data_IF_165850943123
#
_entry.id   IF_165850943123
#
_cell.length_a   1.000
_cell.length_b   1.000
_cell.length_c   1.000
_cell.angle_alpha   90.00
_cell.angle_beta   90.00
_cell.angle_gamma   90.00
#
_symmetry.space_group_name_H-M   'P 1'
#
loop_
_entity.id
_entity.type
_entity.pdbx_description
1 polymer ?
#
# COMPACT_ATOMS: atom_id res chain seq x y z
N UNK A 1 9.77 11.28 5.81
CA UNK A 1 7.91 11.21 6.64
C UNK A 1 7.73 11.56 4.97
N UNK A 2 6.38 10.84 3.98
CA UNK A 2 6.00 11.41 2.84
C UNK A 2 4.82 11.94 3.30
N UNK A 3 4.47 13.09 2.14
CA UNK A 3 3.65 14.14 2.63
C UNK A 3 1.84 13.05 2.38
N UNK A 4 0.82 13.34 3.24
CA UNK A 4 -0.38 12.88 2.53
C UNK A 4 -0.85 13.42 1.07
N UNK A 5 -1.37 12.82 0.41
CA UNK A 5 -2.33 13.52 -0.57
C UNK A 5 -3.75 14.10 -0.21
N UNK A 6 -4.17 14.93 -0.32
CA UNK A 6 -5.77 15.25 0.13
C UNK A 6 -6.54 14.92 -0.50
N UNK A 7 -6.14 15.62 -2.68
CA UNK A 7 -6.96 15.31 -3.26
C UNK A 7 -7.31 14.04 -4.37
N UNK A 8 -7.67 12.67 -3.17
CA UNK A 8 -7.99 11.77 -4.20
C UNK A 8 -9.28 11.65 -3.99
N UNK A 9 -9.88 11.44 -5.38
CA UNK A 9 -11.42 11.57 -5.20
C UNK A 9 -12.42 9.83 -4.59
N UNK A 10 -13.18 10.10 -4.09
CA UNK A 10 -14.18 8.77 -3.73
C UNK A 10 -13.15 8.34 -2.28
N UNK A 11 -12.38 9.17 -1.81
CA UNK A 11 -11.47 8.26 -0.86
C UNK A 11 -12.08 7.73 0.33
N UNK A 12 -13.17 8.11 0.90
CA UNK A 12 -13.95 6.99 1.59
C UNK A 12 -14.35 5.77 1.14
N UNK A 13 -14.56 5.94 0.05
CA UNK A 13 -14.95 4.53 -0.72
C UNK A 13 -14.05 3.83 -0.79
N UNK A 14 -12.79 4.31 -1.86
CA UNK A 14 -11.58 3.48 -1.50
C UNK A 14 -11.13 2.73 -0.24
N UNK A 15 -10.94 3.72 0.74
CA UNK A 15 -10.86 2.85 2.20
C UNK A 15 -11.69 2.36 2.73
N UNK A 16 -12.91 2.37 2.55
CA UNK A 16 -13.77 1.16 3.43
C UNK A 16 -13.86 0.18 2.28
N UNK A 17 -13.66 -0.08 1.02
CA UNK A 17 -13.57 -1.12 0.32
C UNK A 17 -12.05 -1.92 0.62
N UNK A 18 -10.86 -1.02 0.98
CA UNK A 18 -9.55 -1.58 0.93
C UNK A 18 -9.71 -2.03 2.29
N UNK A 19 -10.32 -1.85 3.43
CA UNK A 19 -10.65 -2.06 4.83
C UNK A 19 -11.49 -3.27 5.02
N UNK A 20 -12.52 -3.75 4.27
CA UNK A 20 -14.07 -4.51 4.08
C UNK A 20 -14.01 -5.94 3.30
N UNK A 21 -12.79 -5.41 2.16
CA UNK A 21 -13.23 -6.86 1.19
C UNK A 21 -12.42 -7.70 1.59
N UNK A 22 -11.94 -9.03 2.06
CA UNK A 22 -10.92 -9.89 1.61
C UNK A 22 -10.18 -10.21 0.89
N UNK A 23 -10.42 -9.75 -1.09
CA UNK A 23 -9.62 -9.67 -2.16
C UNK A 23 -8.51 -8.73 -2.30
N UNK A 24 -9.20 -7.47 -1.31
CA UNK A 24 -7.83 -6.47 -1.19
C UNK A 24 -6.73 -6.92 -0.26
N UNK A 25 -5.82 -7.63 -1.11
CA UNK A 25 -4.75 -8.36 -0.24
C UNK A 25 -2.96 -7.21 -0.15
N UNK A 26 -3.16 -6.49 -1.26
CA UNK A 26 -1.85 -5.87 -1.60
C UNK A 26 -2.09 -4.76 -2.32
N UNK A 27 -0.42 -4.25 -2.38
CA UNK A 27 -0.42 -3.10 -3.44
C UNK A 27 -1.11 -2.52 -4.45
N UNK A 28 -1.08 -3.86 -5.49
CA UNK A 28 -1.88 -3.64 -6.18
C UNK A 28 -3.12 -3.55 -6.70
N UNK A 29 -4.10 -3.83 -5.40
CA UNK A 29 -4.94 -3.64 -5.20
C UNK A 29 -5.58 -2.43 -5.10
N UNK A 30 -4.51 -1.59 -3.78
CA UNK A 30 -4.78 0.00 -4.02
C UNK A 30 -5.02 0.59 -5.27
N UNK A 31 -3.95 0.20 -5.82
CA UNK A 31 -3.59 0.87 -7.62
C UNK A 31 -5.14 0.66 -7.86
N UNK A 32 -5.29 -0.58 -8.20
CA UNK A 32 -6.57 -1.00 -9.00
C UNK A 32 -8.20 -0.16 -8.36
N UNK A 33 -8.52 0.06 -7.34
CA UNK A 33 -9.18 1.06 -6.39
C UNK A 33 -9.14 2.58 -6.72
N UNK A 34 -7.64 2.90 -6.59
CA UNK A 34 -7.45 4.65 -7.31
C UNK A 34 -7.72 4.07 -8.77
N UNK A 35 -7.25 3.31 -9.17
CA UNK A 35 -7.62 3.69 -10.87
C UNK A 35 -9.42 3.55 -11.47
N UNK A 36 -9.87 2.94 -10.66
CA UNK A 36 -11.54 2.76 -10.33
C UNK A 36 -12.46 3.91 -10.08
N UNK A 37 -12.05 4.59 -8.96
CA UNK A 37 -12.59 5.38 -7.89
C UNK A 37 -11.96 6.35 -7.82
N UNK A 38 -11.02 6.81 -8.64
CA UNK A 38 -10.62 8.09 -8.12
C UNK A 38 -9.74 8.71 -9.86
N UNK A 39 -8.96 7.97 -10.66
CA UNK A 39 -8.17 8.42 -12.09
C UNK A 39 -7.09 7.22 -12.04
N UNK A 40 -6.79 7.11 -13.47
CA UNK A 40 -5.73 5.93 -13.79
C UNK A 40 -4.57 7.02 -13.90
N UNK A 41 -3.00 6.70 -13.64
CA UNK A 41 -2.22 7.50 -13.38
C UNK A 41 -1.26 6.53 -13.96
N UNK A 42 -0.07 7.43 -14.46
CA UNK A 42 1.39 6.74 -14.78
C UNK A 42 1.54 5.89 -13.55
N UNK A 43 2.36 4.31 -13.85
CA UNK A 43 2.73 3.58 -13.17
C UNK A 43 4.04 3.82 -12.11
N UNK A 44 5.21 4.35 -13.21
CA UNK A 44 6.24 5.16 -12.28
C UNK A 44 5.89 6.89 -11.65
N UNK A 45 5.03 6.97 -11.50
CA UNK A 45 4.92 8.41 -11.18
C UNK A 45 4.92 8.93 -9.27
N UNK A 46 5.54 9.79 -9.56
CA UNK A 46 5.48 10.44 -8.08
C UNK A 46 3.68 10.20 -7.10
N UNK A 47 3.33 10.61 -8.34
CA UNK A 47 1.21 11.08 -7.68
C UNK A 47 0.95 9.92 -7.55
N UNK A 48 1.03 8.54 -7.93
CA UNK A 48 0.90 7.65 -8.05
C UNK A 48 1.37 6.69 -6.30
N UNK A 49 2.59 6.90 -6.70
CA UNK A 49 2.98 6.49 -5.52
C UNK A 49 2.69 7.31 -3.91
N UNK A 50 2.36 8.27 -4.27
CA UNK A 50 1.78 8.74 -2.64
C UNK A 50 0.19 8.87 -2.96
N UNK A 51 -0.44 8.81 -3.60
CA UNK A 51 -1.33 8.00 -3.30
C UNK A 51 -2.07 7.00 -2.87
N UNK A 52 -1.03 6.01 -3.44
CA UNK A 52 -0.72 4.56 -2.46
C UNK A 52 -0.48 4.67 -1.40
N UNK A 53 0.68 5.25 -1.22
CA UNK A 53 0.92 5.55 0.36
C UNK A 53 -0.01 6.16 1.12
N UNK A 54 -0.85 6.85 0.84
CA UNK A 54 -1.93 7.63 1.72
C UNK A 54 -2.78 6.73 1.96
N UNK A 55 -3.14 6.00 0.91
CA UNK A 55 -4.41 4.49 1.15
C UNK A 55 -3.95 3.69 2.00
N UNK A 56 -2.53 3.23 1.73
CA UNK A 56 -1.81 2.35 2.60
C UNK A 56 -1.81 3.04 3.93
N UNK A 57 -1.12 4.14 4.52
CA UNK A 57 -0.95 4.36 5.57
C UNK A 57 -2.80 4.18 6.77
N UNK A 58 -3.94 4.88 5.80
CA UNK A 58 -4.65 4.73 6.00
C UNK A 58 -5.31 3.66 6.82
N UNK A 59 -5.37 2.80 5.68
CA UNK A 59 -5.86 1.30 5.65
C UNK A 59 -5.08 0.54 6.94
N UNK A 60 -3.90 0.94 7.17
CA UNK A 60 -2.91 -0.30 8.42
C UNK A 60 -3.06 0.87 9.43
N UNK A 61 -4.11 1.90 9.81
CA UNK A 61 -4.34 2.40 11.06
C UNK A 61 -5.71 1.89 10.95
N UNK A 62 -6.18 0.88 10.84
CA UNK A 62 -7.14 -0.09 11.34
C UNK A 62 -6.71 -1.08 12.42
N UNK A 63 -7.17 -1.48 13.10
CA UNK A 63 -7.12 -2.44 14.03
C UNK A 63 -6.60 -3.89 13.73
N UNK A 64 -7.97 -3.97 12.41
CA UNK A 64 -8.35 -5.70 12.24
C UNK A 64 -6.99 -5.76 10.85
N UNK A 65 -6.15 -4.77 10.37
CA UNK A 65 -5.54 -5.11 9.49
C UNK A 65 -3.61 -4.93 9.77
N UNK A 66 -3.23 -5.65 9.40
CA UNK A 66 -1.28 -6.01 10.04
C UNK A 66 -0.90 -6.18 8.77
N UNK A 67 -0.05 -5.42 8.75
CA UNK A 67 1.18 -5.66 7.54
C UNK A 67 1.60 -7.29 7.67
N UNK A 68 2.07 -7.75 6.26
CA UNK A 68 2.73 -9.29 6.39
C UNK A 68 3.50 -9.14 5.19
N UNK A 69 4.56 -9.58 5.58
CA UNK A 69 6.16 -9.42 4.76
C UNK A 69 6.37 -10.77 4.35
N UNK A 70 5.71 -11.88 5.21
CA UNK A 70 6.30 -13.59 4.55
C UNK A 70 6.53 -13.38 3.31
N UNK A 71 5.23 -13.05 2.60
CA UNK A 71 5.11 -13.05 0.68
C UNK A 71 5.99 -11.96 0.19
N UNK A 72 7.12 -10.98 0.52
CA UNK A 72 8.01 -9.77 0.34
C UNK A 72 9.29 -10.52 -0.72
N UNK A 73 9.55 -9.64 -1.47
CA UNK A 73 10.68 -10.49 -2.21
C UNK A 73 12.11 -10.09 -1.99
N UNK A 74 12.17 -9.43 -0.81
CA UNK A 74 13.12 -8.45 -0.15
C UNK A 74 13.43 -9.54 1.24
N UNK A 75 14.57 -10.11 1.24
CA UNK A 75 14.71 -11.35 2.21
C UNK A 75 15.12 -10.43 3.45
N UNK A 76 15.59 -9.52 3.28
CA UNK A 76 16.01 -8.48 4.98
C UNK A 76 14.63 -8.17 5.37
N UNK A 77 13.46 -8.11 4.85
CA UNK A 77 12.20 -7.21 5.52
C UNK A 77 11.11 -8.96 5.64
N UNK A 78 12.03 -9.94 5.53
CA UNK A 78 10.93 -10.93 5.62
C UNK A 78 11.27 -11.27 6.82
N UNK A 79 12.76 -11.41 7.28
CA UNK A 79 13.60 -11.75 8.84
C UNK A 79 13.34 -10.56 9.55
N UNK A 80 13.45 -9.62 9.00
CA UNK A 80 13.54 -8.09 10.12
C UNK A 80 12.29 -7.38 9.82
N UNK A 81 11.67 -7.42 9.84
CA UNK A 81 10.34 -6.53 9.39
C UNK A 81 10.24 -5.44 9.90
N UNK A 82 9.57 -3.97 9.37
CA UNK A 82 9.32 -2.75 9.91
C UNK A 82 8.57 -2.69 11.13
N UNK A 83 9.04 -2.26 12.14
CA UNK A 83 7.88 -2.45 13.53
C UNK A 83 6.94 -1.33 13.71
N UNK A 84 6.92 0.36 12.85
CA UNK A 84 6.48 1.27 12.92
C UNK A 84 6.44 1.90 11.27
N UNK A 85 5.48 2.49 11.64
CA UNK A 85 5.39 3.60 10.81
C UNK A 85 5.91 4.04 9.53
N UNK A 86 7.16 4.52 10.34
CA UNK A 86 7.77 5.47 9.39
C UNK A 86 8.83 4.18 8.77
N UNK A 87 9.50 3.27 9.19
CA UNK A 87 10.05 1.83 8.63
C UNK A 87 9.61 1.28 7.51
N UNK A 88 7.60 1.74 7.91
CA UNK A 88 6.79 0.95 6.97
C UNK A 88 6.96 1.51 5.33
N UNK A 89 7.13 3.18 5.63
CA UNK A 89 7.12 3.76 4.68
C UNK A 89 8.53 3.62 3.38
N UNK A 90 9.48 4.05 4.87
CA UNK A 90 10.77 4.24 4.28
C UNK A 90 11.24 2.70 3.50
N UNK A 91 11.09 1.80 4.26
CA UNK A 91 10.75 0.34 3.30
C UNK A 91 10.34 0.82 1.80
N UNK A 92 9.00 0.97 2.05
CA UNK A 92 8.05 1.17 0.42
C UNK A 92 9.32 2.00 -0.48
N UNK A 93 9.37 3.00 0.16
CA UNK A 93 10.02 4.77 -0.99
C UNK A 93 11.20 3.72 -1.18
N UNK A 94 12.31 2.62 -0.84
CA UNK A 94 13.16 2.60 -0.91
C UNK A 94 13.08 1.76 -1.88
N UNK A 95 11.89 0.61 -2.46
CA UNK A 95 12.12 -0.06 -2.98
C UNK A 95 11.14 -0.10 -4.08
N UNK A 96 10.28 0.90 -4.20
CA UNK A 96 9.33 1.52 -5.04
C UNK A 96 10.08 1.63 -6.55
N UNK A 97 10.68 1.80 -7.18
CA UNK A 97 10.66 2.05 -8.25
C UNK A 97 12.19 1.01 -9.06
N UNK A 98 12.43 0.11 -7.87
CA UNK A 98 13.15 -0.59 -8.07
C UNK A 98 12.04 -2.57 -8.40
N UNK A 99 11.26 -2.49 -8.69
CA UNK A 99 10.18 -3.16 -9.26
C UNK A 99 8.85 -2.84 -10.02
N UNK A 100 9.10 -3.65 -10.77
CA UNK A 100 8.07 -3.74 -11.72
C UNK A 100 6.13 -3.42 -11.46
N UNK A 101 5.12 -3.84 -12.53
CA UNK A 101 3.63 -3.82 -11.80
C UNK A 101 3.69 -5.28 -10.68
N UNK A 102 4.02 -6.25 -11.27
CA UNK A 102 4.05 -7.60 -10.55
C UNK A 102 4.99 -7.66 -9.10
N UNK A 103 5.93 -6.72 -9.69
CA UNK A 103 7.31 -7.06 -8.27
C UNK A 103 6.71 -6.01 -7.09
N UNK A 104 5.68 -4.87 -7.62
CA UNK A 104 5.73 -4.28 -6.55
C UNK A 104 4.15 -4.80 -5.53
N UNK A 105 3.63 -5.56 -6.44
CA UNK A 105 2.42 -6.07 -5.41
C UNK A 105 2.84 -7.06 -3.99
N UNK A 106 4.05 -6.97 -4.43
CA UNK A 106 5.19 -8.47 -2.93
C UNK A 106 6.04 -7.17 -2.35
N UNK A 107 5.82 -6.04 -2.37
CA UNK A 107 6.53 -5.03 -1.03
C UNK A 107 5.53 -5.50 -0.06
N UNK A 108 4.19 -5.24 -0.34
CA UNK A 108 3.44 -5.54 1.25
C UNK A 108 2.00 -6.13 0.55
N UNK A 109 2.17 -6.86 1.66
CA UNK A 109 0.33 -7.95 1.90
C UNK A 109 0.08 -6.95 3.15
N UNK A 110 -1.59 -7.30 3.17
CA UNK A 110 -2.16 -6.98 4.20
C UNK A 110 -2.65 -8.33 4.81
N UNK A 111 -2.48 -8.32 6.08
CA UNK A 111 -3.00 -9.55 6.87
C UNK A 111 -4.53 -9.24 7.96
N UNK A 112 -5.60 -9.70 7.64
CA UNK A 112 -7.20 -9.95 8.38
C UNK A 112 -6.88 -10.21 9.52
N UNK A 113 -7.09 -9.50 10.62
CA UNK A 113 -7.38 -10.08 12.06
C UNK A 113 -8.94 -10.38 11.92
N UNK A 114 -9.23 -11.72 12.15
CA UNK A 114 -10.74 -12.27 13.39
C UNK A 114 -10.83 -11.57 14.21
#
# INVERSE_FOLDING_TARGET
>A
MFEKIENIKNYDKILSIAINNDYCEHIEDIIALLEKYDKKRERQSVELKMCVFTVIRDVLKDPKIKPWYECSFVEEIKINPPKNEKGIFDYLNKYWYKFDEIGRAYLLFFKRMD
#
